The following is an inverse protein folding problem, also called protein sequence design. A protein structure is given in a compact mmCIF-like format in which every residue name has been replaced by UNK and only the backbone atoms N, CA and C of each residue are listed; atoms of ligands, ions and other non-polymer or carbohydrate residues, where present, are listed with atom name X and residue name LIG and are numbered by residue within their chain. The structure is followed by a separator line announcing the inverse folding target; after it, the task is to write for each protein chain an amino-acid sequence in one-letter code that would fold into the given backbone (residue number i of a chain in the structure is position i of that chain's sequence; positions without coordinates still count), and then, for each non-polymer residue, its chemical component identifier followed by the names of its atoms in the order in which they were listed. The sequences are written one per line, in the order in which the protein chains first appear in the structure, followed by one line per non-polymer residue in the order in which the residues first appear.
data_IF_012303528105
#
_entry.id   IF_012303528105
#
_cell.length_a   1.000
_cell.length_b   1.000
_cell.length_c   1.000
_cell.angle_alpha   90.00
_cell.angle_beta   90.00
_cell.angle_gamma   90.00
#
_symmetry.space_group_name_H-M   'P 1'
#
loop_
_entity.id
_entity.type
_entity.pdbx_description
1 polymer ?
#
# COMPACT_ATOMS: atom_id res chain seq x y z
N UNK A 1 4.64 -7.06 26.19
CA UNK A 1 3.46 -6.41 25.80
C UNK A 1 3.59 -5.39 25.87
N UNK A 2 3.63 -4.04 25.65
CA UNK A 2 3.81 -2.63 25.88
C UNK A 2 2.67 -2.66 26.67
N UNK A 3 2.68 -2.01 27.66
CA UNK A 3 1.50 -1.43 28.27
C UNK A 3 0.83 -0.38 27.81
N UNK A 4 -0.38 -0.52 28.01
CA UNK A 4 -1.10 0.57 27.77
C UNK A 4 -0.54 2.05 28.10
N UNK A 5 -0.39 2.82 27.75
CA UNK A 5 0.20 4.32 28.81
C UNK A 5 -0.78 4.66 28.88
N UNK A 6 -2.14 4.83 28.57
CA UNK A 6 -3.16 5.07 29.39
C UNK A 6 -4.87 4.24 28.92
N UNK A 7 -5.59 3.95 29.96
CA UNK A 7 -6.63 2.84 29.86
C UNK A 7 -7.25 2.90 28.62
N UNK A 8 -7.93 4.07 27.83
CA UNK A 8 -8.40 4.32 26.57
C UNK A 8 -7.44 4.38 25.63
N UNK A 9 -6.16 4.52 25.33
CA UNK A 9 -5.11 3.78 24.35
C UNK A 9 -5.62 2.66 24.00
N UNK A 10 -5.90 3.46 22.44
CA UNK A 10 -5.89 1.97 21.38
C UNK A 10 -4.05 1.70 20.89
N UNK A 11 -3.50 0.39 21.30
CA UNK A 11 -2.28 0.08 21.07
C UNK A 11 -2.48 -0.30 19.53
N UNK A 12 -1.25 -0.48 18.70
CA UNK A 12 -1.11 -0.80 17.30
C UNK A 12 -1.22 -2.28 17.37
N UNK A 13 -1.00 -3.42 18.40
CA UNK A 13 -1.96 -4.59 18.23
C UNK A 13 -3.41 -4.47 18.19
N UNK A 14 -3.83 -3.72 19.25
CA UNK A 14 -5.38 -3.60 19.32
C UNK A 14 -5.59 -3.62 18.03
N UNK A 15 -5.02 -2.42 17.44
CA UNK A 15 -5.76 -1.69 15.72
C UNK A 15 -5.77 -2.59 14.85
N UNK A 16 -4.56 -3.55 15.31
CA UNK A 16 -4.74 -4.58 13.82
C UNK A 16 -5.48 -5.70 13.94
N UNK A 17 -5.86 -5.85 15.24
CA UNK A 17 -6.55 -7.15 15.47
C UNK A 17 -8.10 -6.68 14.95
N UNK A 18 -8.36 -5.63 15.88
CA UNK A 18 -9.88 -5.11 15.48
C UNK A 18 -10.13 -5.12 13.77
N UNK A 19 -9.20 -4.36 12.90
CA UNK A 19 -9.28 -3.93 11.82
C UNK A 19 -9.33 -5.67 10.82
N UNK A 20 -8.61 -6.55 11.37
CA UNK A 20 -8.43 -7.94 10.92
C UNK A 20 -10.16 -8.50 11.21
N UNK A 21 -10.40 -8.63 12.24
CA UNK A 21 -12.10 -8.71 12.47
C UNK A 21 -12.98 -8.04 11.69
N UNK A 22 -13.14 -6.81 11.18
CA UNK A 22 -13.64 -6.02 10.70
C UNK A 22 -13.78 -6.52 9.08
N UNK A 23 -12.49 -6.95 8.20
CA UNK A 23 -11.97 -7.48 7.37
C UNK A 23 -12.72 -9.19 7.04
N UNK A 24 -12.49 -9.38 7.74
CA UNK A 24 -13.22 -10.84 7.95
C UNK A 24 -14.73 -11.09 7.89
N UNK A 25 -15.27 -10.10 8.97
CA UNK A 25 -17.14 -9.86 9.03
C UNK A 25 -17.47 -9.06 7.79
N UNK A 26 -16.74 -8.57 6.54
CA UNK A 26 -16.98 -7.89 5.85
C UNK A 26 -16.97 -9.00 4.47
N UNK A 27 -16.27 -9.99 4.73
CA UNK A 27 -16.04 -11.36 3.66
C UNK A 27 -15.32 -10.76 3.08
N UNK A 28 -14.05 -9.75 3.02
CA UNK A 28 -12.94 -9.44 2.10
C UNK A 28 -11.71 -10.41 2.10
N UNK A 29 -11.34 -10.89 0.88
CA UNK A 29 -10.74 -11.56 0.74
C UNK A 29 -10.78 -13.37 1.25
N UNK A 30 -12.03 -13.20 1.43
CA UNK A 30 -12.57 -14.94 1.38
C UNK A 30 -11.54 -15.99 0.54
N UNK A 31 -11.13 -15.36 -0.65
CA UNK A 31 -10.72 -16.24 -1.53
C UNK A 31 -8.94 -16.75 -1.60
N UNK A 32 -8.35 -16.11 -0.62
CA UNK A 32 -6.95 -16.02 -0.29
C UNK A 32 -6.64 -16.59 1.15
N UNK A 33 -5.76 -16.78 1.65
CA UNK A 33 -5.42 -17.44 2.57
C UNK A 33 -5.01 -16.34 3.58
N UNK A 34 -5.28 -16.90 4.59
CA UNK A 34 -5.48 -15.89 6.33
C UNK A 34 -4.11 -15.09 6.10
N UNK A 35 -2.65 -15.88 6.04
CA UNK A 35 -1.77 -15.07 6.10
C UNK A 35 -1.25 -14.42 4.66
N UNK A 36 -1.84 -14.22 3.93
CA UNK A 36 -1.87 -13.36 2.57
C UNK A 36 -3.19 -12.54 2.69
N UNK A 37 -3.91 -12.34 3.64
CA UNK A 37 -5.23 -11.17 3.36
C UNK A 37 -4.56 -10.06 4.13
N UNK A 38 -5.04 -8.85 3.61
CA UNK A 38 -3.97 -7.17 3.60
C UNK A 38 -4.37 -7.15 5.53
N UNK A 39 -3.69 -6.67 5.63
CA UNK A 39 -3.62 -5.69 7.07
C UNK A 39 -3.38 -4.29 7.35
N UNK A 40 -3.77 -4.17 9.18
CA UNK A 40 -4.38 -2.38 8.30
C UNK A 40 -2.70 -1.68 8.09
N UNK A 41 -1.72 -2.24 7.83
CA UNK A 41 -0.62 -1.62 7.23
C UNK A 41 -0.67 -0.97 6.23
N UNK A 42 -1.25 -1.88 5.39
CA UNK A 42 -2.10 -2.11 3.55
C UNK A 42 -2.73 -0.91 3.19
N UNK A 43 -3.20 -0.61 3.97
CA UNK A 43 -4.05 0.94 4.28
C UNK A 43 -3.30 2.10 3.79
N UNK A 44 -2.15 2.43 4.30
CA UNK A 44 -0.79 3.09 3.71
C UNK A 44 -0.53 2.87 2.13
N UNK A 45 -0.49 1.33 1.87
CA UNK A 45 -0.05 1.91 0.38
C UNK A 45 -1.31 1.99 -0.42
N UNK A 46 -2.47 1.59 -0.28
CA UNK A 46 -3.86 1.92 -0.77
C UNK A 46 -4.29 3.49 -0.82
N UNK A 47 -3.21 4.17 0.42
CA UNK A 47 -4.02 6.04 0.34
C UNK A 47 -2.68 6.56 -0.48
N UNK A 48 -1.45 5.72 -0.32
CA UNK A 48 -0.35 6.02 -1.38
C UNK A 48 -0.64 6.53 -3.08
N UNK A 49 -1.29 5.06 -3.19
CA UNK A 49 -1.76 4.77 -4.63
C UNK A 49 -2.56 5.48 -5.04
N UNK A 50 -4.02 6.26 -4.29
CA UNK A 50 -4.81 6.66 -4.37
C UNK A 50 -4.24 8.35 -4.39
N UNK A 51 -3.70 8.49 -3.79
CA UNK A 51 -2.85 10.42 -4.35
C UNK A 51 -2.37 10.42 -5.27
N UNK A 52 -1.52 9.14 -5.70
CA UNK A 52 -0.73 9.11 -7.25
C UNK A 52 -1.98 8.81 -8.32
N UNK A 53 -3.35 8.55 -8.18
CA UNK A 53 -4.46 8.62 -9.39
C UNK A 53 -5.00 9.62 -9.22
N UNK A 54 -4.65 10.84 -7.99
CA UNK A 54 -5.66 11.85 -8.27
C UNK A 54 -4.54 13.16 -8.83
N UNK A 55 -2.80 12.81 -9.24
CA UNK A 55 -2.15 13.57 -9.79
C UNK A 55 -1.42 14.30 -8.35
N UNK A 56 -1.33 14.29 -7.48
CA UNK A 56 -0.35 14.99 -6.23
C UNK A 56 0.42 14.36 -6.94
N UNK A 57 1.44 15.03 -6.31
CA UNK A 57 3.28 15.44 -6.49
C UNK A 57 3.92 14.30 -5.89
N UNK A 58 4.89 13.64 -6.14
CA UNK A 58 5.26 12.39 -5.41
C UNK A 58 6.14 12.64 -4.32
N UNK A 59 6.54 13.89 -4.50
CA UNK A 59 7.17 14.91 -2.81
C UNK A 59 6.07 14.53 -2.04
N UNK A 60 4.92 15.46 -2.22
CA UNK A 60 3.97 15.61 -1.32
C UNK A 60 3.18 14.34 -0.97
N UNK A 61 2.93 13.33 -1.50
CA UNK A 61 2.99 11.81 -0.81
C UNK A 61 4.19 11.13 -0.14
N UNK A 62 5.33 11.30 -0.50
CA UNK A 62 6.23 10.74 -0.49
C UNK A 62 6.65 11.82 1.43
N UNK A 63 6.41 13.17 1.71
CA UNK A 63 6.65 13.52 2.82
C UNK A 63 5.67 12.83 3.97
N UNK A 64 3.89 12.94 3.31
CA UNK A 64 3.24 11.98 4.40
C UNK A 64 2.93 10.48 4.55
N UNK A 65 3.59 9.94 3.76
CA UNK A 65 4.36 8.87 4.28
C UNK A 65 5.55 8.65 4.86
N UNK A 66 6.27 9.67 5.00
CA UNK A 66 7.82 10.49 6.07
C UNK A 66 8.52 9.11 5.43
N UNK A 67 8.55 9.03 4.12
CA UNK A 67 10.04 8.16 3.10
C UNK A 67 10.44 9.23 3.16
N UNK A 68 12.45 8.50 3.63
CA UNK A 68 13.51 9.78 2.83
C UNK A 68 13.53 9.22 1.38
N UNK A 69 13.48 8.26 0.68
CA UNK A 69 13.60 7.90 -0.65
C UNK A 69 12.32 7.79 -1.42
N UNK A 70 12.12 8.41 -2.62
CA UNK A 70 11.04 8.40 -3.74
C UNK A 70 10.82 6.81 -3.86
N UNK A 71 11.92 5.95 -4.03
CA UNK A 71 11.59 4.35 -4.35
C UNK A 71 10.62 3.37 -3.35
N UNK A 72 11.19 3.95 -2.10
CA UNK A 72 10.04 3.40 -0.93
C UNK A 72 8.41 3.82 -1.20
N UNK A 73 8.09 4.90 -1.66
CA UNK A 73 6.93 5.40 -1.61
C UNK A 73 6.07 4.62 -2.84
N UNK A 74 7.36 4.99 -4.31
CA UNK A 74 6.66 3.86 -5.52
C UNK A 74 6.64 2.47 -5.74
N UNK A 75 6.96 1.93 -4.22
CA UNK A 75 6.86 0.50 -3.92
C UNK A 75 5.76 0.31 -3.05
N UNK A 76 5.47 1.63 -2.06
CA UNK A 76 3.84 1.42 -1.62
C UNK A 76 2.54 1.33 -2.79
N UNK A 77 3.21 1.90 -4.04
CA UNK A 77 2.21 2.35 -5.12
C UNK A 77 1.86 1.49 -5.94
N UNK A 78 3.10 -0.02 -6.04
CA UNK A 78 2.98 -0.72 -6.76
C UNK A 78 1.94 -1.42 -6.54
N UNK A 79 1.52 -2.60 -7.48
CA UNK A 79 0.78 -3.40 -7.20
C UNK A 79 -0.59 -3.78 -7.29
N UNK A 80 -1.51 -2.07 -7.32
CA UNK A 80 -2.63 -2.05 -6.79
C UNK A 80 -3.63 -2.10 -8.43
N UNK A 81 -2.96 -2.27 -9.27
CA UNK A 81 -3.28 -2.64 -11.16
C UNK A 81 -3.10 -3.73 -11.70
N UNK A 82 -3.39 -4.51 -12.50
CA UNK A 82 -3.22 -5.64 -13.46
C UNK A 82 -2.08 -5.09 -14.22
N UNK A 83 -0.87 -6.26 -14.07
CA UNK A 83 0.38 -5.75 -15.19
C UNK A 83 -0.11 -5.87 -16.42
N UNK A 84 -0.59 -4.90 -17.27
CA UNK A 84 -0.72 -5.04 -18.41
C UNK A 84 0.84 -4.78 -19.75
N UNK A 85 1.34 -5.91 -20.30
CA UNK A 85 2.37 -6.07 -20.78
C UNK A 85 2.21 -4.72 -21.86
N UNK A 86 3.09 -3.51 -22.06
CA UNK A 86 3.17 -2.41 -23.01
C UNK A 86 4.45 -2.76 -23.80
N UNK A 87 3.86 -3.15 -25.19
CA UNK A 87 4.98 -3.45 -26.32
C UNK A 87 5.46 -1.96 -26.49
N UNK A 88 7.16 -1.83 -26.29
CA UNK A 88 7.73 -0.98 -26.87
C UNK A 88 8.19 -0.79 -28.14
N UNK A 89 7.96 -0.84 -29.44
CA UNK A 89 8.43 -0.61 -30.65
C UNK A 89 9.53 0.05 -30.73
N UNK A 90 10.90 -0.51 -30.94
CA UNK A 90 12.50 0.27 -31.17
C UNK A 90 13.09 -0.29 -32.26
N UNK A 91 12.71 0.61 -32.98
CA UNK A 91 13.93 1.00 -34.37
C UNK A 91 15.62 1.05 -34.52
N UNK A 92 15.94 -0.02 -34.18
CA UNK A 92 17.69 0.15 -34.80
C UNK A 92 18.17 1.12 -35.98
N UNK A 93 18.31 1.97 -35.76
CA UNK A 93 18.92 3.05 -37.10
C UNK A 93 20.33 2.50 -37.65
N UNK A 94 20.42 1.47 -37.43
CA UNK A 94 21.27 0.91 -38.40
C UNK A 94 21.95 1.61 -39.68
N UNK A 95 22.49 2.62 -39.53
CA UNK A 95 23.57 3.46 -40.86
C UNK A 95 23.95 2.03 -41.63
N UNK A 96 23.42 1.52 -43.27
CA UNK A 96 24.45 1.09 -43.65
C UNK A 96 25.89 1.85 -44.23
#
# INVERSE_FOLDING_TARGET
MEAKEHWSSVTPDYLTKEFTKARDAAHAYDHIGPAERPTFHEVRALGSWLYEQQEFPEEYVQARLGHSDAKMTRHYQEGHTEKTIEYQTVGADLKY
#
